data_IF_539353376274
#
_entry.id   IF_539353376274
#
_cell.length_a   1.000
_cell.length_b   1.000
_cell.length_c   1.000
_cell.angle_alpha   90.00
_cell.angle_beta   90.00
_cell.angle_gamma   90.00
#
_symmetry.space_group_name_H-M   'P 1'
#
loop_
_entity.id
_entity.type
_entity.pdbx_description
1 polymer ?
#
# COMPACT_ATOMS: atom_id res chain seq x y z
N UNK A 1 -4.68 -13.32 -40.05
CA UNK A 1 -4.95 -11.84 -38.71
C UNK A 1 -3.09 -11.79 -38.57
N UNK A 2 -3.37 -10.88 -38.42
CA UNK A 2 -1.64 -10.48 -37.49
C UNK A 2 -2.16 -9.60 -36.11
N UNK A 3 -1.12 -10.06 -35.62
CA UNK A 3 -0.59 -9.38 -33.81
C UNK A 3 0.07 -8.89 -33.68
N UNK A 4 -0.32 -7.36 -33.29
CA UNK A 4 1.22 -6.78 -32.87
C UNK A 4 1.71 -6.92 -31.10
N UNK A 5 2.81 -7.16 -31.55
CA UNK A 5 3.32 -7.38 -30.04
C UNK A 5 4.14 -6.40 -29.71
N UNK A 6 4.28 -5.13 -28.47
CA UNK A 6 4.31 -4.13 -28.30
C UNK A 6 5.48 -4.32 -27.41
N UNK A 7 6.35 -3.87 -27.43
CA UNK A 7 7.86 -4.16 -26.20
C UNK A 7 8.81 -5.48 -26.65
N UNK A 8 8.41 -5.70 -27.87
CA UNK A 8 9.35 -7.19 -28.12
C UNK A 8 8.70 -8.00 -27.05
N UNK A 9 7.47 -8.08 -25.69
CA UNK A 9 7.07 -9.03 -24.51
C UNK A 9 7.72 -8.53 -23.89
N UNK A 10 8.61 -7.72 -23.64
CA UNK A 10 8.97 -6.82 -22.83
C UNK A 10 7.65 -5.94 -21.70
N UNK A 11 8.62 -5.30 -20.46
CA UNK A 11 7.86 -4.31 -19.92
C UNK A 11 6.80 -3.73 -20.79
N UNK A 12 5.95 -3.57 -20.87
CA UNK A 12 5.08 -2.61 -21.52
C UNK A 12 5.15 -1.14 -20.88
N UNK A 13 5.11 -0.96 -20.01
CA UNK A 13 4.81 0.52 -19.31
C UNK A 13 6.47 1.03 -19.20
N UNK A 14 7.38 0.81 -19.76
CA UNK A 14 9.20 1.05 -19.36
C UNK A 14 9.56 0.78 -21.00
N UNK A 15 8.60 -0.08 -22.31
CA UNK A 15 9.08 0.19 -23.49
C UNK A 15 8.49 0.84 -24.05
N UNK A 16 7.06 1.35 -24.09
CA UNK A 16 6.32 1.92 -24.94
C UNK A 16 5.71 3.25 -24.36
N UNK A 17 5.73 3.09 -23.00
CA UNK A 17 5.00 4.43 -22.21
C UNK A 17 6.24 4.94 -21.24
N UNK A 18 6.20 6.05 -20.51
CA UNK A 18 6.66 6.86 -19.60
C UNK A 18 6.80 6.37 -18.10
N UNK A 19 6.54 4.97 -17.97
CA UNK A 19 6.21 4.26 -16.44
C UNK A 19 5.36 5.01 -15.55
N UNK A 20 5.38 4.62 -14.50
CA UNK A 20 4.43 5.05 -13.58
C UNK A 20 5.12 6.87 -12.91
N UNK A 21 3.91 7.57 -12.60
CA UNK A 21 4.38 8.84 -11.75
C UNK A 21 4.94 8.90 -10.22
N UNK A 22 5.99 9.40 -10.58
CA UNK A 22 7.02 9.56 -9.40
C UNK A 22 6.37 9.84 -8.22
N UNK A 23 4.76 10.38 -8.04
CA UNK A 23 4.23 10.42 -6.30
C UNK A 23 3.88 8.08 -6.37
N UNK A 24 3.22 7.84 -7.47
CA UNK A 24 2.80 6.59 -7.15
C UNK A 24 4.02 5.55 -6.76
N UNK A 25 5.16 5.86 -7.24
CA UNK A 25 6.33 5.20 -6.96
C UNK A 25 7.19 5.38 -5.54
N UNK A 26 6.72 6.50 -4.82
CA UNK A 26 6.99 7.03 -3.59
C UNK A 26 6.22 6.60 -2.66
N UNK A 27 5.17 6.03 -2.73
CA UNK A 27 4.20 5.02 -1.94
C UNK A 27 4.61 3.64 -2.02
N UNK A 28 4.87 2.99 -3.38
CA UNK A 28 5.53 1.46 -3.19
C UNK A 28 6.90 1.62 -3.04
N UNK A 29 7.63 2.83 -3.11
CA UNK A 29 8.84 2.80 -2.12
C UNK A 29 8.93 2.96 -0.49
N UNK A 30 8.14 3.32 0.01
CA UNK A 30 7.52 4.23 1.65
C UNK A 30 7.06 2.81 2.05
N UNK A 31 6.13 1.70 1.76
CA UNK A 31 5.95 0.36 2.01
C UNK A 31 6.58 -0.48 2.23
N UNK A 32 7.88 -0.63 1.17
CA UNK A 32 8.95 -1.41 0.97
C UNK A 32 9.83 -1.29 2.00
N UNK A 33 10.43 0.37 2.23
CA UNK A 33 10.96 0.65 3.60
C UNK A 33 10.49 0.41 4.76
N UNK A 34 8.89 0.41 4.67
CA UNK A 34 8.51 0.15 6.34
C UNK A 34 8.10 -1.51 6.75
N UNK A 35 8.48 -2.09 5.07
CA UNK A 35 8.51 -3.65 5.33
C UNK A 35 9.80 -3.93 6.05
N UNK A 36 10.76 -3.76 5.34
CA UNK A 36 11.88 -3.99 5.84
C UNK A 36 12.58 -3.72 7.86
N UNK A 37 11.88 -2.50 7.89
CA UNK A 37 11.93 -2.00 9.04
C UNK A 37 10.78 -2.89 9.97
N UNK A 38 9.82 -3.80 9.48
CA UNK A 38 9.15 -4.16 10.20
C UNK A 38 10.19 -5.62 10.87
N UNK A 39 10.27 -6.27 9.52
CA UNK A 39 10.90 -7.59 9.40
C UNK A 39 12.68 -7.26 10.22
N UNK A 40 13.34 -6.25 10.52
CA UNK A 40 14.36 -6.13 11.26
C UNK A 40 14.04 -6.10 12.31
N UNK A 41 12.99 -5.02 13.09
CA UNK A 41 12.83 -5.34 14.20
C UNK A 41 12.26 -6.32 14.87
N UNK A 42 10.91 -6.65 14.44
CA UNK A 42 9.81 -7.61 14.84
C UNK A 42 10.73 -9.30 14.12
N UNK A 43 12.01 -9.52 13.84
CA UNK A 43 12.27 -10.52 12.91
C UNK A 43 12.14 -12.23 13.96
N UNK A 44 12.18 -11.72 15.11
CA UNK A 44 11.98 -13.28 16.01
C UNK A 44 10.54 -13.35 15.93
N UNK A 45 9.48 -12.71 15.34
CA UNK A 45 7.93 -12.96 15.36
C UNK A 45 7.85 -13.56 13.72
N UNK A 46 8.81 -13.61 12.80
CA UNK A 46 8.57 -14.15 11.77
C UNK A 46 9.50 -15.45 11.74
N UNK A 47 8.60 -16.36 10.86
CA UNK A 47 9.37 -17.71 10.30
C UNK A 47 9.59 -17.90 8.86
N UNK A 48 10.36 -18.53 8.23
CA UNK A 48 10.87 -18.22 6.56
C UNK A 48 9.31 -19.34 6.07
N UNK A 49 8.93 -18.11 6.06
CA UNK A 49 7.49 -18.05 4.65
C UNK A 49 6.85 -16.38 4.17
N UNK A 50 6.15 -16.52 3.72
CA UNK A 50 5.35 -15.53 2.97
C UNK A 50 4.84 -15.05 3.79
N UNK A 51 4.78 -13.85 4.08
CA UNK A 51 3.58 -12.56 4.96
C UNK A 51 3.02 -11.77 4.78
N UNK A 52 1.64 -11.32 4.32
CA UNK A 52 0.91 -10.30 4.68
C UNK A 52 1.19 -9.07 5.13
N UNK A 53 1.70 -7.83 5.43
CA UNK A 53 2.55 -6.82 6.28
C UNK A 53 0.68 -6.60 6.77
N UNK A 54 1.33 -5.91 8.29
CA UNK A 54 0.06 -5.67 8.97
C UNK A 54 -0.72 -4.30 8.35
N UNK A 55 -2.20 -4.05 7.97
CA UNK A 55 -2.52 -3.20 7.43
C UNK A 55 -2.25 -1.65 8.12
N UNK A 56 -2.00 -1.53 9.48
CA UNK A 56 -1.87 0.05 9.46
C UNK A 56 -0.38 0.13 9.23
N UNK A 57 0.86 -0.49 8.30
CA UNK A 57 1.79 0.01 7.86
C UNK A 57 1.05 0.48 6.37
N UNK A 58 0.41 -0.13 5.57
CA UNK A 58 -0.14 0.35 4.76
C UNK A 58 -1.06 1.88 4.98
N UNK A 59 -1.80 1.84 5.53
CA UNK A 59 -2.54 2.74 6.54
C UNK A 59 -1.52 4.53 6.67
N UNK A 60 -0.55 3.68 7.19
CA UNK A 60 0.92 4.92 7.41
C UNK A 60 1.24 5.38 6.18
N UNK A 61 1.38 4.49 5.72
CA UNK A 61 2.15 4.75 4.42
C UNK A 61 1.17 6.38 3.55
N UNK A 62 -0.29 5.52 3.47
CA UNK A 62 -1.22 6.49 2.81
C UNK A 62 -1.38 8.02 3.71
N UNK A 63 -1.05 8.12 5.02
CA UNK A 63 -1.14 9.14 5.83
C UNK A 63 0.04 10.34 5.74
N UNK A 64 1.23 9.56 5.42
CA UNK A 64 2.14 10.22 5.14
C UNK A 64 2.54 10.80 3.73
N UNK A 65 1.77 10.29 2.76
CA UNK A 65 1.35 10.65 1.32
C UNK A 65 0.09 12.08 0.89
N UNK A 66 -0.70 11.36 1.89
CA UNK A 66 -1.98 12.54 1.65
C UNK A 66 -1.79 14.19 2.21
N UNK A 67 -0.89 14.81 3.38
CA UNK A 67 -0.28 15.70 3.41
C UNK A 67 -0.12 16.26 2.29
N UNK A 68 0.51 16.11 1.46
CA UNK A 68 1.11 16.73 0.16
C UNK A 68 0.16 16.23 -1.20
N UNK A 69 -0.73 15.74 -0.82
CA UNK A 69 -2.46 16.28 -1.97
C UNK A 69 -3.15 17.52 -1.45
N UNK A 70 -2.71 17.82 -0.01
CA UNK A 70 -3.56 18.74 0.30
C UNK A 70 -4.88 18.04 1.07
N UNK A 71 -5.02 16.24 1.07
CA UNK A 71 -6.24 15.57 1.26
C UNK A 71 -6.03 15.52 2.93
N UNK A 72 -7.39 15.73 3.51
CA UNK A 72 -7.59 15.22 4.97
C UNK A 72 -8.11 13.74 5.11
N UNK A 73 -7.24 13.11 5.90
CA UNK A 73 -8.18 11.91 6.01
C UNK A 73 -9.36 11.69 7.17
N UNK A 74 -10.30 11.20 6.97
CA UNK A 74 -11.76 11.50 7.76
C UNK A 74 -11.93 10.79 8.79
N UNK A 75 -12.18 11.36 10.09
CA UNK A 75 -11.90 11.00 11.49
C UNK A 75 -13.34 10.42 11.56
N UNK A 76 -13.15 9.46 12.04
CA UNK A 76 -14.19 8.65 12.16
C UNK A 76 -15.13 8.50 13.77
N UNK A 77 -16.16 9.50 13.89
CA UNK A 77 -16.78 9.54 15.38
C UNK A 77 -16.79 8.32 15.82
N UNK A 78 -17.14 8.15 17.24
CA UNK A 78 -17.64 6.66 17.94
C UNK A 78 -18.62 6.51 17.59
N UNK A 79 -19.60 7.09 17.00
CA UNK A 79 -20.80 6.62 16.48
C UNK A 79 -20.79 5.99 15.41
N UNK A 80 -19.95 6.71 14.26
CA UNK A 80 -19.69 5.89 12.84
C UNK A 80 -18.69 5.03 13.01
N UNK A 81 -17.65 4.83 14.17
CA UNK A 81 -17.32 3.56 14.42
C UNK A 81 -17.73 2.42 14.55
N UNK A 82 -18.93 2.73 15.66
CA UNK A 82 -19.33 1.36 16.16
C UNK A 82 -20.22 0.89 15.03
N UNK A 83 -20.83 1.63 14.06
CA UNK A 83 -21.89 1.63 12.80
C UNK A 83 -21.42 0.98 12.07
N UNK A 84 -19.94 1.24 11.77
CA UNK A 84 -19.52 0.23 10.40
C UNK A 84 -18.19 -0.98 11.27
N UNK A 85 -18.53 -1.18 12.72
CA UNK A 85 -17.73 -2.44 12.85
C UNK A 85 -16.07 -1.95 12.89
N UNK A 86 -15.34 -0.90 12.55
CA UNK A 86 -14.13 -0.30 12.69
C UNK A 86 -13.58 0.53 13.26
N UNK A 87 -12.60 0.83 13.82
CA UNK A 87 -11.53 1.14 15.20
C UNK A 87 -11.56 2.55 14.18
N UNK A 88 -11.56 3.57 15.09
CA UNK A 88 -11.90 5.16 15.16
C UNK A 88 -10.38 5.08 14.12
N UNK A 89 -9.06 4.83 14.88
CA UNK A 89 -7.66 5.05 14.66
C UNK A 89 -7.36 3.70 13.53
N UNK A 90 -8.20 2.83 13.14
CA UNK A 90 -7.78 1.86 12.21
C UNK A 90 -7.23 0.62 13.00
N UNK A 91 -6.68 -0.12 12.07
CA UNK A 91 -6.93 -0.57 10.86
C UNK A 91 -8.24 -0.58 10.51
N UNK A 92 -8.49 0.07 8.86
CA UNK A 92 -9.76 0.55 8.14
C UNK A 92 -10.32 -0.87 7.44
N UNK A 93 -9.20 -1.17 7.36
CA UNK A 93 -9.72 -2.91 6.45
C UNK A 93 -9.21 -3.91 7.26
N UNK A 94 -10.13 -5.08 7.18
CA UNK A 94 -9.77 -6.18 7.35
C UNK A 94 -8.56 -7.03 7.27
N UNK A 95 -7.79 -8.05 7.67
CA UNK A 95 -6.39 -8.77 7.43
C UNK A 95 -6.57 -9.67 6.96
N UNK A 96 -8.06 -9.86 6.24
CA UNK A 96 -8.38 -10.68 4.58
C UNK A 96 -8.25 -9.89 3.73
N UNK A 97 -8.60 -8.42 3.56
CA UNK A 97 -8.40 -8.29 2.27
C UNK A 97 -6.63 -7.82 1.79
N UNK A 98 -6.51 -8.23 0.84
CA UNK A 98 -5.38 -8.15 0.32
C UNK A 98 -4.91 -6.56 -0.51
N UNK A 99 -5.67 -5.89 -0.83
CA UNK A 99 -5.56 -4.68 -1.67
C UNK A 99 -5.94 -3.78 -0.70
#
# INVERSE_FOLDING_TARGET
HSVLVLAEGRLLNLGCATGHPSFVMSASFTNQTLAQIELYTNHKNYEINVYTLPKILDEKVARLHLDKLGVKLTILTEKQSKYLGIPVEGPYKSNIYKY
#
